data_IF_606624933226
#
_entry.id   IF_606624933226
#
_cell.length_a   1.000
_cell.length_b   1.000
_cell.length_c   1.000
_cell.angle_alpha   90.00
_cell.angle_beta   90.00
_cell.angle_gamma   90.00
#
_symmetry.space_group_name_H-M   'P 1'
#
loop_
_entity.id
_entity.type
_entity.pdbx_description
1 polymer ?
#
# COMPACT_ATOMS: atom_id res chain seq x y z
N UNK A 1 -31.99 -3.70 7.90
CA UNK A 1 -31.17 -3.80 6.54
C UNK A 1 -30.36 -3.30 6.80
N UNK A 2 -28.38 -4.10 6.54
CA UNK A 2 -27.29 -3.48 5.95
C UNK A 2 -27.39 -2.15 4.99
N UNK A 3 -26.81 -0.70 6.00
CA UNK A 3 -26.66 -0.24 4.73
C UNK A 3 -25.71 -0.43 3.17
N UNK A 4 -25.65 0.02 1.92
CA UNK A 4 -25.25 -0.25 1.12
C UNK A 4 -25.19 1.00 -0.11
N UNK A 5 -25.60 1.66 0.27
CA UNK A 5 -25.47 2.85 -0.52
C UNK A 5 -25.09 4.03 0.37
N UNK A 6 -24.31 5.12 -0.36
CA UNK A 6 -23.33 6.08 1.13
C UNK A 6 -23.39 7.43 0.02
N UNK A 7 -23.16 8.74 0.17
CA UNK A 7 -22.95 9.68 -0.28
C UNK A 7 -21.52 10.04 -0.15
N UNK A 8 -21.11 11.29 -0.72
CA UNK A 8 -19.61 11.40 -0.66
C UNK A 8 -18.86 11.68 0.92
N UNK A 9 -19.92 12.77 1.70
CA UNK A 9 -19.90 13.24 3.23
C UNK A 9 -19.95 12.10 4.26
N UNK A 10 -20.82 11.47 3.83
CA UNK A 10 -20.57 9.51 4.60
C UNK A 10 -19.67 8.97 4.65
N UNK A 11 -18.99 9.18 3.10
CA UNK A 11 -17.62 7.66 3.21
C UNK A 11 -16.15 8.94 3.72
N UNK A 12 -16.69 10.07 3.91
CA UNK A 12 -15.41 11.52 4.02
C UNK A 12 -15.38 11.32 5.80
N UNK A 13 -16.81 10.60 6.53
CA UNK A 13 -17.04 11.16 7.51
C UNK A 13 -15.93 10.23 8.97
N UNK A 14 -15.16 10.96 9.85
CA UNK A 14 -14.29 10.22 10.51
C UNK A 14 -15.32 10.32 11.65
N UNK A 15 -14.35 9.58 13.17
CA UNK A 15 -14.69 9.21 14.49
C UNK A 15 -14.69 10.83 15.31
N UNK A 16 -15.03 10.61 16.30
CA UNK A 16 -14.59 11.93 17.18
C UNK A 16 -13.75 10.92 18.25
N UNK A 17 -12.34 11.28 18.28
CA UNK A 17 -11.68 10.92 18.64
C UNK A 17 -10.86 11.83 19.87
N UNK A 18 -10.93 10.99 21.23
CA UNK A 18 -10.51 11.42 22.67
C UNK A 18 -9.07 12.43 22.51
N UNK A 19 -7.92 11.84 21.81
CA UNK A 19 -6.94 12.17 21.64
C UNK A 19 -6.47 12.30 20.27
N UNK A 20 -6.04 13.66 19.76
CA UNK A 20 -5.60 13.26 18.25
C UNK A 20 -4.10 12.41 18.53
N UNK A 21 -3.97 12.07 16.83
CA UNK A 21 -2.78 11.96 17.07
C UNK A 21 -1.80 12.95 16.80
N UNK A 22 -0.50 13.25 17.62
CA UNK A 22 0.88 13.95 17.24
C UNK A 22 1.79 13.50 18.25
N UNK A 23 2.62 12.75 17.86
CA UNK A 23 3.63 12.10 17.74
C UNK A 23 4.69 12.27 16.93
N UNK A 24 6.67 12.30 17.73
CA UNK A 24 7.28 12.96 17.75
C UNK A 24 7.81 14.47 16.25
N UNK A 25 6.60 15.19 17.29
CA UNK A 25 6.48 16.46 16.81
C UNK A 25 5.70 16.99 15.59
N UNK A 26 5.04 16.16 15.16
CA UNK A 26 4.33 15.47 13.85
C UNK A 26 3.06 15.61 14.26
N UNK A 27 1.72 16.72 13.52
CA UNK A 27 0.39 16.28 13.84
C UNK A 27 -0.27 15.53 12.78
N UNK A 28 -0.45 14.08 13.16
CA UNK A 28 -0.95 13.01 11.60
C UNK A 28 -2.27 12.64 11.89
N UNK A 29 -3.10 12.34 11.11
CA UNK A 29 -4.43 11.80 10.70
C UNK A 29 -4.77 10.77 11.58
N UNK A 30 -6.05 10.24 11.95
CA UNK A 30 -6.35 9.63 12.45
C UNK A 30 -6.32 10.28 13.98
N UNK A 31 -6.47 9.21 14.87
CA UNK A 31 -6.57 10.00 16.42
C UNK A 31 -6.54 8.25 17.38
N UNK A 32 -7.01 8.89 18.61
CA UNK A 32 -7.35 7.93 19.21
C UNK A 32 -8.55 7.44 20.53
N UNK A 33 -8.95 6.69 20.97
CA UNK A 33 -10.59 6.75 21.61
C UNK A 33 -9.60 6.64 23.31
N UNK A 34 -11.10 6.51 24.09
CA UNK A 34 -11.06 6.92 25.36
C UNK A 34 -9.65 5.51 25.97
N UNK A 35 -9.78 4.79 25.53
CA UNK A 35 -9.12 3.68 25.46
C UNK A 35 -7.42 3.73 25.58
N UNK A 36 -7.05 5.01 24.51
CA UNK A 36 -5.71 4.58 23.82
C UNK A 36 -5.40 4.10 22.76
N UNK A 37 -6.57 3.16 22.17
CA UNK A 37 -6.81 2.40 20.69
C UNK A 37 -6.76 3.48 19.57
N UNK A 38 -5.83 3.18 18.10
CA UNK A 38 -5.90 3.76 17.44
C UNK A 38 -6.66 3.65 16.60
N UNK A 39 -7.13 4.63 15.95
CA UNK A 39 -8.99 5.39 15.04
C UNK A 39 -8.30 5.53 13.89
N UNK A 40 -8.03 4.71 12.79
CA UNK A 40 -8.16 5.51 11.34
C UNK A 40 -8.97 6.29 10.58
N UNK A 41 -8.29 7.33 10.36
CA UNK A 41 -9.11 8.58 9.50
C UNK A 41 -10.11 7.95 8.58
N UNK A 42 -10.99 8.92 8.53
CA UNK A 42 -12.25 8.52 8.02
C UNK A 42 -12.65 6.95 7.72
N UNK A 43 -12.94 6.44 8.48
CA UNK A 43 -13.64 4.68 8.61
C UNK A 43 -14.74 4.78 9.25
N UNK A 44 -15.23 5.32 9.91
CA UNK A 44 -16.21 5.75 10.35
C UNK A 44 -18.01 4.81 9.57
N UNK A 45 -18.18 5.19 8.28
CA UNK A 45 -18.84 4.53 7.39
C UNK A 45 -17.78 3.51 6.59
N UNK A 46 -16.66 4.00 6.03
CA UNK A 46 -15.96 3.02 4.95
C UNK A 46 -15.76 1.76 5.68
N UNK A 47 -14.88 1.31 6.71
CA UNK A 47 -15.62 -0.15 7.43
C UNK A 47 -15.99 -0.93 7.40
N UNK A 48 -18.01 -0.91 7.95
CA UNK A 48 -18.84 -1.27 7.55
C UNK A 48 -19.50 -1.03 6.47
N UNK A 49 -19.15 -0.19 5.19
CA UNK A 49 -19.65 -0.25 4.06
C UNK A 49 -18.61 -1.27 3.23
N UNK A 50 -17.24 -1.87 3.22
CA UNK A 50 -16.25 -2.41 3.04
C UNK A 50 -16.71 -3.88 3.16
N UNK A 51 -16.94 -4.09 4.40
CA UNK A 51 -17.76 -5.14 4.99
C UNK A 51 -19.00 -5.78 4.51
N UNK A 52 -19.78 -4.73 4.30
CA UNK A 52 -21.42 -5.14 3.88
C UNK A 52 -20.92 -5.19 2.73
N UNK A 53 -20.38 -4.87 1.26
CA UNK A 53 -20.47 -5.03 -0.02
C UNK A 53 -19.21 -6.55 -0.11
N UNK A 54 -18.76 -6.95 0.11
CA UNK A 54 -18.00 -8.40 0.57
C UNK A 54 -18.71 -8.97 0.94
N UNK A 55 -19.73 -8.90 1.82
CA UNK A 55 -20.85 -10.01 2.12
C UNK A 55 -22.10 -9.92 1.26
N UNK A 56 -22.21 -9.31 0.38
CA UNK A 56 -22.67 -9.00 -0.41
C UNK A 56 -22.80 -9.68 -1.69
N UNK A 57 -21.32 -9.32 -2.22
CA UNK A 57 -20.95 -10.36 -3.01
C UNK A 57 -20.91 -11.66 -3.08
N UNK A 58 -20.29 -11.86 -1.48
CA UNK A 58 -20.22 -13.60 -1.54
C UNK A 58 -21.51 -14.41 -1.47
N UNK A 59 -22.55 -13.43 -1.18
CA UNK A 59 -23.80 -13.65 -0.75
C UNK A 59 -24.30 -14.42 -2.53
N UNK A 60 -23.71 -13.65 -3.26
CA UNK A 60 -24.33 -14.13 -4.70
C UNK A 60 -23.05 -15.03 -5.29
N UNK A 61 -22.59 -15.30 -4.66
CA UNK A 61 -21.98 -16.78 -5.32
C UNK A 61 -20.16 -16.09 -5.56
N UNK A 62 -20.03 -14.83 -5.56
CA UNK A 62 -18.99 -14.38 -6.09
C UNK A 62 -17.82 -14.23 -4.74
N UNK A 63 -16.67 -14.91 -5.15
CA UNK A 63 -15.26 -14.98 -4.17
C UNK A 63 -14.25 -13.75 -4.33
N UNK A 64 -13.71 -13.44 -3.46
CA UNK A 64 -12.89 -12.01 -3.63
C UNK A 64 -11.36 -12.07 -4.21
N UNK A 65 -11.42 -11.75 -4.94
CA UNK A 65 -10.10 -11.66 -6.08
C UNK A 65 -9.11 -11.79 -4.60
N UNK A 66 -7.77 -12.59 -4.15
CA UNK A 66 -6.76 -11.97 -3.30
C UNK A 66 -5.62 -12.52 -4.04
N UNK A 67 -4.10 -12.32 -4.26
CA UNK A 67 -2.94 -12.21 -4.49
C UNK A 67 -2.15 -12.27 -3.23
N UNK A 68 -2.44 -12.60 -1.99
CA UNK A 68 -1.77 -12.05 -0.76
C UNK A 68 -0.48 -13.22 -0.66
N UNK A 69 -0.98 -14.50 -1.20
CA UNK A 69 0.13 -15.82 -1.44
C UNK A 69 1.12 -15.33 -1.99
N UNK A 70 0.53 -15.16 -3.78
CA UNK A 70 1.83 -15.06 -4.83
C UNK A 70 2.65 -13.98 -4.27
N UNK A 71 2.10 -12.86 -4.12
CA UNK A 71 2.98 -11.55 -3.77
C UNK A 71 3.73 -11.28 -2.38
N UNK A 72 3.24 -12.08 -1.23
CA UNK A 72 3.88 -12.24 -0.42
C UNK A 72 5.16 -13.21 0.06
N UNK A 73 4.93 -14.11 -1.13
CA UNK A 73 6.06 -15.69 -1.34
C UNK A 73 7.29 -15.55 -0.71
N UNK A 74 8.03 -14.59 -1.82
CA UNK A 74 9.07 -13.99 -1.31
C UNK A 74 9.87 -13.45 -0.29
N UNK A 75 9.31 -12.99 0.48
CA UNK A 75 9.96 -12.27 2.03
C UNK A 75 10.36 -11.11 1.69
N UNK A 76 10.84 -10.28 2.39
CA UNK A 76 11.56 -9.01 2.13
C UNK A 76 13.20 -9.25 1.66
N UNK A 77 13.32 -8.04 1.35
CA UNK A 77 15.38 -8.41 0.90
C UNK A 77 15.76 -6.71 1.46
N UNK A 78 16.59 -6.09 1.90
CA UNK A 78 17.72 -7.84 2.77
C UNK A 78 16.30 -8.24 3.86
N UNK A 79 16.58 -9.51 4.46
CA UNK A 79 16.35 -9.94 5.13
C UNK A 79 16.66 -9.52 7.00
N UNK A 80 15.89 -9.92 7.88
CA UNK A 80 16.23 -9.53 9.13
C UNK A 80 17.43 -9.97 9.73
N UNK A 81 17.80 -10.94 9.41
CA UNK A 81 19.18 -11.06 9.65
C UNK A 81 20.31 -10.95 8.93
N UNK A 82 20.46 -10.03 7.76
CA UNK A 82 21.42 -9.32 6.89
C UNK A 82 21.07 -7.50 7.39
N UNK A 83 19.96 -7.26 7.19
CA UNK A 83 19.34 -5.81 7.83
C UNK A 83 20.23 -5.62 9.34
N UNK A 84 20.27 -7.02 10.31
CA UNK A 84 20.90 -7.00 11.69
C UNK A 84 22.74 -6.29 11.53
N UNK A 85 22.92 -7.26 10.49
CA UNK A 85 24.59 -6.94 9.82
C UNK A 85 24.53 -5.42 9.54
N UNK A 86 23.95 -4.88 8.75
CA UNK A 86 24.13 -3.72 8.28
C UNK A 86 24.13 -3.05 9.13
N UNK A 87 23.28 -2.33 10.37
CA UNK A 87 22.92 -1.75 11.51
C UNK A 87 23.80 -2.13 12.67
N UNK A 88 24.19 -3.22 12.53
CA UNK A 88 25.78 -3.38 13.49
C UNK A 88 27.08 -3.09 12.62
N UNK A 89 27.06 -3.07 11.59
CA UNK A 89 28.34 -2.38 11.02
C UNK A 89 28.52 -1.08 10.61
N UNK A 90 27.16 -0.03 10.80
CA UNK A 90 27.21 1.08 10.84
C UNK A 90 26.33 1.55 9.15
N UNK A 91 26.02 0.53 8.68
CA UNK A 91 25.15 0.94 7.35
C UNK A 91 23.46 1.10 7.64
N UNK A 92 23.05 1.86 8.38
CA UNK A 92 22.40 2.20 8.85
C UNK A 92 21.20 3.11 7.53
N UNK A 93 22.19 3.43 7.04
CA UNK A 93 21.63 4.37 5.47
C UNK A 93 20.74 3.34 4.92
N UNK A 94 21.24 2.18 4.76
CA UNK A 94 20.25 1.48 3.60
C UNK A 94 18.87 1.24 4.13
N UNK A 95 18.34 1.24 5.46
CA UNK A 95 17.12 1.50 6.32
C UNK A 95 16.47 2.72 6.32
N UNK A 96 17.09 3.59 6.47
CA UNK A 96 16.71 4.99 6.15
C UNK A 96 16.63 5.27 4.75
N UNK A 97 17.40 4.64 3.69
CA UNK A 97 16.87 5.13 2.44
C UNK A 97 15.55 4.14 2.11
N UNK A 98 15.36 2.57 2.28
CA UNK A 98 14.02 2.04 2.33
C UNK A 98 12.80 3.06 2.96
N UNK A 99 12.77 3.45 4.29
CA UNK A 99 12.15 4.10 5.37
C UNK A 99 11.48 5.61 4.08
N UNK A 100 12.72 6.37 3.67
CA UNK A 100 12.49 7.40 2.80
C UNK A 100 12.00 7.59 1.61
N UNK A 101 12.04 6.26 0.99
CA UNK A 101 11.65 5.73 -1.04
C UNK A 101 10.10 5.65 -0.03
N UNK A 102 9.50 4.91 0.65
CA UNK A 102 8.41 4.13 1.05
C UNK A 102 7.47 5.73 1.59
N UNK A 103 7.97 6.68 2.49
CA UNK A 103 7.29 7.83 2.86
C UNK A 103 7.06 8.67 1.28
N UNK A 104 8.46 8.73 0.54
CA UNK A 104 8.01 9.58 -0.81
C UNK A 104 7.03 9.29 -1.65
N UNK A 105 6.49 7.28 -2.01
CA UNK A 105 5.93 6.65 -2.33
C UNK A 105 4.30 7.11 -1.94
N UNK A 106 4.25 7.00 -0.93
CA UNK A 106 3.14 7.02 0.08
C UNK A 106 2.80 8.34 -0.16
N UNK A 107 3.35 9.68 -0.28
CA UNK A 107 3.25 11.11 -0.86
C UNK A 107 2.31 11.45 -2.12
N UNK A 108 2.99 10.78 -2.89
CA UNK A 108 2.43 10.22 -4.83
C UNK A 108 1.07 9.54 -5.08
N UNK A 109 0.86 8.35 -3.66
CA UNK A 109 -0.77 8.45 -3.63
C UNK A 109 -1.95 9.21 -3.53
N UNK A 110 -1.16 10.60 -3.38
CA UNK A 110 -2.28 11.91 -3.23
C UNK A 110 -2.84 12.11 -4.45
N UNK A 111 -2.22 11.40 -5.53
CA UNK A 111 -2.23 11.70 -6.95
C UNK A 111 -4.20 11.25 -7.45
N UNK A 112 -4.12 10.21 -6.50
CA UNK A 112 -5.89 9.52 -6.51
C UNK A 112 -6.69 10.70 -5.90
N UNK A 113 -6.57 11.57 -5.54
CA UNK A 113 -7.51 12.66 -5.04
C UNK A 113 -7.78 13.36 -6.66
N UNK A 114 -6.47 13.56 -7.26
CA UNK A 114 -6.52 14.70 -8.64
C UNK A 114 -7.41 13.74 -9.66
N UNK A 115 -7.70 12.20 -9.33
CA UNK A 115 -8.28 11.40 -10.50
C UNK A 115 -9.59 11.72 -10.43
N UNK A 116 -10.34 12.41 -11.34
CA UNK A 116 -11.86 12.34 -11.87
C UNK A 116 -12.30 10.68 -12.27
N UNK A 117 -12.79 9.87 -11.14
CA UNK A 117 -13.14 8.61 -11.28
C UNK A 117 -14.51 8.53 -12.22
N UNK A 118 -14.54 8.19 -13.20
CA UNK A 118 -15.86 8.36 -13.95
C UNK A 118 -16.92 7.18 -13.43
N UNK A 119 -17.87 7.72 -13.48
CA UNK A 119 -19.10 6.59 -13.15
C UNK A 119 -19.31 5.43 -14.11
N UNK A 120 -19.19 4.45 -13.20
CA UNK A 120 -19.18 3.26 -13.64
C UNK A 120 -20.35 2.24 -14.44
N UNK A 121 -21.65 3.01 -13.58
CA UNK A 121 -23.07 2.57 -14.72
C UNK A 121 -23.40 3.70 -15.87
N UNK A 122 -22.59 4.16 -16.27
CA UNK A 122 -22.47 4.44 -17.81
C UNK A 122 -22.47 3.12 -18.74
N UNK A 123 -21.50 2.52 -17.58
CA UNK A 123 -20.78 1.61 -18.90
C UNK A 123 -21.20 0.03 -18.24
N UNK A 124 -21.67 -0.01 -17.02
CA UNK A 124 -22.64 -1.54 -16.58
C UNK A 124 -23.88 -1.40 -16.85
N UNK A 125 -24.33 -2.57 -17.30
CA UNK A 125 -25.58 -2.65 -17.49
C UNK A 125 -26.44 -3.38 -16.09
N UNK A 126 -25.92 -3.74 -15.30
CA UNK A 126 -26.19 -4.01 -13.91
C UNK A 126 -26.25 -2.73 -12.93
N UNK A 127 -27.44 -2.54 -12.13
CA UNK A 127 -27.66 -1.80 -11.10
C UNK A 127 -26.29 -1.54 -9.92
N UNK A 128 -25.55 -0.50 -9.73
CA UNK A 128 -24.48 -0.82 -8.90
C UNK A 128 -24.00 0.22 -7.96
N UNK A 129 -25.79 0.64 -7.96
CA UNK A 129 -25.64 1.96 -6.38
C UNK A 129 -25.43 1.17 -5.38
N UNK A 130 -25.47 0.38 -5.04
CA UNK A 130 -25.33 -0.70 -3.57
C UNK A 130 -24.00 -1.70 -3.98
N UNK A 131 -23.17 -1.24 -4.72
CA UNK A 131 -21.75 -2.31 -4.72
C UNK A 131 -21.03 -0.69 -4.40
N UNK A 132 -19.84 -1.10 -4.19
CA UNK A 132 -18.33 -0.99 -3.83
C UNK A 132 -17.95 0.14 -5.24
N UNK A 133 -17.96 -0.59 -6.35
CA UNK A 133 -17.47 0.08 -7.84
C UNK A 133 -18.60 1.07 -8.10
N UNK A 134 -19.81 1.35 -7.26
CA UNK A 134 -20.86 2.30 -7.70
C UNK A 134 -20.13 3.69 -7.07
N UNK A 135 -19.32 3.80 -6.11
CA UNK A 135 -18.81 4.84 -4.52
C UNK A 135 -17.51 4.43 -5.01
N UNK A 136 -16.73 4.64 -6.19
CA UNK A 136 -14.97 4.97 -6.58
C UNK A 136 -15.44 6.45 -6.51
N UNK A 137 -16.20 6.64 -7.21
CA UNK A 137 -16.48 8.45 -7.41
C UNK A 137 -16.98 9.12 -6.78
N UNK A 138 -17.60 8.40 -5.30
CA UNK A 138 -18.27 9.33 -4.30
C UNK A 138 -17.65 9.20 -2.75
N UNK A 139 -16.13 9.17 -3.32
CA UNK A 139 -15.02 9.35 -2.52
C UNK A 139 -14.52 7.93 -1.62
N UNK A 140 -14.52 7.14 -2.21
CA UNK A 140 -13.57 5.97 -2.16
C UNK A 140 -11.81 6.47 -2.45
N UNK A 141 -12.07 6.98 -4.05
CA UNK A 141 -10.66 6.98 -4.24
C UNK A 141 -10.17 8.07 -3.52
N UNK A 142 -10.85 8.75 -3.63
CA UNK A 142 -10.68 10.38 -2.80
C UNK A 142 -10.09 10.24 -1.61
N UNK A 143 -10.72 9.39 -0.36
CA UNK A 143 -10.46 9.02 0.72
C UNK A 143 -8.86 8.35 0.23
N UNK A 144 -8.89 7.63 0.03
CA UNK A 144 -7.77 6.90 -0.04
C UNK A 144 -6.29 7.90 -0.44
N UNK A 145 -6.57 8.91 -1.68
CA UNK A 145 -5.47 9.46 -1.62
C UNK A 145 -5.10 10.88 -1.00
N UNK A 146 -6.26 10.91 -0.16
CA UNK A 146 -6.02 11.87 1.40
C UNK A 146 -5.35 10.98 2.46
N UNK A 147 -5.48 9.61 2.42
CA UNK A 147 -5.06 8.59 4.16
C UNK A 147 -3.29 8.35 3.31
N UNK A 148 -2.90 8.77 2.13
CA UNK A 148 -1.71 8.36 1.43
C UNK A 148 -0.71 9.61 1.52
N UNK A 149 -0.80 10.70 0.91
CA UNK A 149 -0.33 12.00 0.94
C UNK A 149 -0.80 13.27 1.29
N UNK A 150 -2.55 13.03 2.03
CA UNK A 150 -3.02 14.40 2.66
C UNK A 150 -3.63 14.50 2.25
N UNK A 151 -4.77 15.38 2.64
CA UNK A 151 -5.37 16.24 1.85
C UNK A 151 -5.22 17.89 0.85
N UNK A 152 -5.53 17.44 -0.26
CA UNK A 152 -4.43 18.57 -1.52
C UNK A 152 -5.65 20.23 -0.77
N UNK A 153 -6.23 20.29 0.22
CA UNK A 153 -7.75 21.74 0.16
C UNK A 153 -7.00 21.72 1.86
N UNK A 154 -6.47 20.42 2.60
CA UNK A 154 -6.01 21.03 3.97
C UNK A 154 -5.27 20.43 4.22
N UNK A 155 -4.05 21.13 4.49
CA UNK A 155 -2.43 20.42 5.24
C UNK A 155 -2.54 20.76 6.56
N UNK A 156 -3.32 20.48 7.63
CA UNK A 156 -3.73 20.29 8.81
C UNK A 156 -2.75 19.41 9.49
N UNK A 157 -3.18 18.46 8.65
CA UNK A 157 -2.62 16.71 9.32
C UNK A 157 -1.59 16.32 8.19
N UNK A 158 -0.79 16.08 8.47
CA UNK A 158 0.28 14.40 7.80
C UNK A 158 -0.38 13.29 7.72
N UNK A 159 -0.20 12.53 6.95
CA UNK A 159 -0.76 11.19 6.13
C UNK A 159 0.26 10.30 6.31
N UNK A 160 -0.06 9.26 5.41
CA UNK A 160 0.99 8.19 5.62
C UNK A 160 2.43 8.26 5.58
N UNK A 161 2.68 9.18 4.64
CA UNK A 161 4.09 9.85 4.05
C UNK A 161 4.73 10.52 5.09
N UNK A 162 3.92 11.40 5.93
CA UNK A 162 4.54 11.71 6.92
C UNK A 162 5.06 11.36 8.34
N UNK A 163 4.17 9.70 8.45
CA UNK A 163 4.02 8.92 9.27
C UNK A 163 5.50 8.03 9.23
N UNK A 164 5.72 7.73 7.64
CA UNK A 164 6.94 7.17 7.34
C UNK A 164 8.23 8.07 8.05
N UNK A 165 8.45 9.41 7.43
CA UNK A 165 9.25 10.31 8.13
C UNK A 165 9.29 10.13 9.61
N UNK A 166 8.22 9.91 10.10
CA UNK A 166 8.40 9.91 11.71
C UNK A 166 8.58 9.02 12.36
N UNK A 167 8.28 8.20 11.83
CA UNK A 167 9.16 6.62 11.97
C UNK A 167 10.04 7.05 11.80
N UNK A 168 11.15 6.88 10.61
CA UNK A 168 12.47 6.96 10.24
C UNK A 168 13.36 7.99 10.55
N UNK A 169 12.83 9.05 11.33
CA UNK A 169 13.25 10.54 12.58
C UNK A 169 13.23 10.18 13.72
N UNK A 170 12.81 9.31 14.06
CA UNK A 170 12.28 8.78 15.71
C UNK A 170 14.47 8.03 16.09
N UNK A 171 14.49 7.00 14.71
CA UNK A 171 15.28 6.18 15.22
C UNK A 171 16.94 7.10 14.52
N UNK A 172 16.79 7.53 13.82
CA UNK A 172 17.89 8.24 13.01
C UNK A 172 17.85 9.57 13.21
N UNK A 173 17.30 10.59 13.69
CA UNK A 173 17.26 11.73 13.67
C UNK A 173 16.86 12.65 12.13
N UNK A 174 16.40 13.71 12.34
CA UNK A 174 15.75 14.74 11.03
C UNK A 174 17.20 14.71 9.90
N UNK A 175 17.26 14.58 8.35
CA UNK A 175 18.52 14.20 8.08
C UNK A 175 19.73 13.70 8.03
N UNK A 176 19.43 12.60 8.44
CA UNK A 176 20.71 12.23 8.85
C UNK A 176 21.46 11.47 7.70
N UNK A 177 20.80 11.17 6.74
CA UNK A 177 21.44 10.98 5.32
C UNK A 177 21.07 11.66 4.36
N UNK A 178 21.75 11.70 2.77
CA UNK A 178 21.16 12.71 2.11
C UNK A 178 19.67 11.91 1.32
N UNK A 179 18.87 12.42 0.89
CA UNK A 179 17.87 11.56 0.20
C UNK A 179 17.92 10.64 -0.64
N UNK A 180 17.91 9.39 -1.25
CA UNK A 180 18.06 8.67 -1.79
C UNK A 180 17.22 8.96 -3.76
N UNK A 181 17.62 8.43 -4.36
CA UNK A 181 16.87 8.21 -5.76
C UNK A 181 15.47 7.75 -5.43
N UNK A 182 14.42 8.04 -5.99
CA UNK A 182 13.25 7.41 -5.68
C UNK A 182 12.81 7.06 -7.13
N UNK A 183 12.48 5.70 -6.87
CA UNK A 183 11.72 5.09 -8.39
C UNK A 183 10.58 5.80 -9.16
N UNK A 184 10.63 6.09 -10.10
CA UNK A 184 9.81 6.92 -10.84
C UNK A 184 8.67 6.20 -11.08
N UNK A 185 8.42 4.65 -11.14
CA UNK A 185 7.10 3.80 -11.10
C UNK A 185 7.38 2.75 -10.45
N UNK A 186 6.37 2.65 -9.67
CA UNK A 186 6.71 1.15 -8.67
C UNK A 186 5.29 0.39 -9.32
N UNK A 187 4.05 0.71 -10.33
CA UNK A 187 3.28 -0.27 -10.57
C UNK A 187 3.95 -0.75 -12.08
N UNK A 188 2.66 -1.98 -13.07
CA UNK A 188 3.10 -2.35 -14.18
C UNK A 188 3.04 -0.92 -14.91
N UNK A 189 4.02 -1.02 -15.99
CA UNK A 189 4.07 -0.04 -16.95
C UNK A 189 2.71 -0.08 -17.95
N UNK A 190 2.49 0.96 -18.39
CA UNK A 190 1.66 1.16 -19.40
C UNK A 190 1.64 0.01 -20.74
N UNK A 191 0.74 -0.76 -21.39
CA UNK A 191 1.27 -1.68 -22.20
C UNK A 191 0.03 -1.10 -23.73
N UNK A 192 0.07 -0.24 -23.60
CA UNK A 192 -1.31 0.17 -24.47
C UNK A 192 -2.91 -0.09 -24.08
N UNK A 193 -4.15 -0.28 -24.95
CA UNK A 193 -4.87 -0.86 -24.55
C UNK A 193 -5.45 -2.25 -24.07
N UNK A 194 -5.46 -3.09 -23.05
CA UNK A 194 -5.93 -4.41 -22.93
C UNK A 194 -7.22 -4.37 -22.47
N UNK A 195 -7.96 -3.49 -22.65
CA UNK A 195 -9.65 -3.53 -22.52
C UNK A 195 -10.07 -2.25 -23.84
N UNK A 196 -10.09 -2.85 -25.33
CA UNK A 196 -10.25 -1.91 -25.97
C UNK A 196 -11.47 -1.98 -26.33
N UNK A 197 -12.37 -2.44 -25.61
CA UNK A 197 -14.36 -3.00 -25.90
C UNK A 197 -14.51 -2.35 -24.86
N UNK A 198 -13.79 -1.30 -23.97
CA UNK A 198 -14.83 -0.29 -23.10
C UNK A 198 -14.26 1.04 -23.61
N UNK A 199 -14.99 2.32 -23.23
CA UNK A 199 -13.79 3.06 -23.01
C UNK A 199 -12.59 3.61 -22.66
N UNK A 200 -11.43 4.07 -22.80
CA UNK A 200 -10.21 4.64 -22.63
C UNK A 200 -10.30 4.77 -21.13
N UNK A 201 -10.78 5.90 -20.83
CA UNK A 201 -10.85 6.22 -18.76
C UNK A 201 -11.48 5.15 -18.30
N UNK A 202 -12.66 4.46 -18.34
CA UNK A 202 -12.56 3.66 -17.58
C UNK A 202 -11.31 1.99 -17.87
N UNK A 203 -11.16 2.22 -18.15
CA UNK A 203 -9.95 1.02 -18.62
C UNK A 203 -8.46 1.49 -17.63
N UNK A 204 -8.14 2.57 -18.34
CA UNK A 204 -7.39 3.70 -17.05
C UNK A 204 -7.48 3.45 -15.23
N UNK A 205 -8.71 3.36 -15.33
CA UNK A 205 -9.04 3.53 -13.67
C UNK A 205 -8.98 2.27 -13.54
N UNK A 206 -9.52 0.82 -14.26
CA UNK A 206 -9.88 -0.24 -13.75
C UNK A 206 -8.46 -1.03 -13.61
N UNK A 207 -6.72 -0.48 -14.87
CA UNK A 207 -5.71 -0.66 -14.45
C UNK A 207 -5.04 -0.15 -13.39
N UNK A 208 -5.29 1.09 -12.69
CA UNK A 208 -4.81 1.79 -11.64
C UNK A 208 -5.21 1.10 -10.37
N UNK A 209 -6.82 1.17 -10.23
CA UNK A 209 -7.22 0.39 -8.98
C UNK A 209 -6.44 -1.15 -8.84
N UNK A 210 -6.21 -1.88 -10.11
CA UNK A 210 -5.46 -3.26 -9.67
C UNK A 210 -4.06 -2.79 -9.69
N UNK A 211 -3.30 -2.16 -10.03
CA UNK A 211 -1.71 -1.48 -10.04
C UNK A 211 -1.73 -0.74 -8.40
N UNK A 212 -2.86 -0.57 -7.81
CA UNK A 212 -2.74 -0.43 -6.23
C UNK A 212 -2.75 -0.88 -5.34
N UNK A 213 -3.85 -1.85 -5.30
CA UNK A 213 -4.00 -3.07 -5.09
C UNK A 213 -3.02 -4.21 -4.72
N UNK A 214 -1.91 -3.86 -5.67
CA UNK A 214 -1.14 -5.37 -5.87
C UNK A 214 0.36 -4.47 -5.52
N UNK A 215 0.41 -3.20 -5.42
CA UNK A 215 1.10 -2.27 -4.44
C UNK A 215 1.16 -2.28 -2.44
N UNK A 216 -0.45 -2.40 -2.51
CA UNK A 216 -1.44 -2.35 -1.07
C UNK A 216 -0.64 -3.80 -0.40
N UNK A 217 -0.85 -4.57 -0.98
CA UNK A 217 -0.91 -5.74 -0.89
C UNK A 217 1.10 -6.48 -0.35
N UNK A 218 1.68 -5.94 -1.53
CA UNK A 218 2.97 -5.87 -1.66
C UNK A 218 3.79 -4.89 -0.38
N UNK A 219 3.21 -4.17 0.03
CA UNK A 219 3.90 -3.14 1.46
C UNK A 219 3.68 -4.28 2.47
N UNK A 220 2.42 -4.84 2.53
CA UNK A 220 2.46 -5.43 3.78
C UNK A 220 3.77 -6.76 4.51
N UNK A 221 4.45 -6.63 3.11
CA UNK A 221 6.32 -7.68 4.12
C UNK A 221 6.66 -6.58 4.10
N UNK A 222 6.86 -5.36 3.49
CA UNK A 222 7.17 -4.24 4.19
C UNK A 222 7.28 -3.37 5.59
N UNK A 223 6.05 -3.86 5.66
CA UNK A 223 5.18 -3.02 7.21
C UNK A 223 5.98 -4.11 8.69
N UNK A 224 5.79 -5.69 7.76
CA UNK A 224 6.27 -6.44 9.02
C UNK A 224 7.81 -6.55 9.09
N UNK A 225 8.32 -6.28 8.03
CA UNK A 225 9.72 -6.25 7.89
C UNK A 225 10.18 -5.14 8.87
N UNK A 226 9.52 -3.96 8.96
CA UNK A 226 10.58 -2.99 9.73
C UNK A 226 9.68 -2.94 10.97
N UNK A 227 8.89 -3.47 11.54
CA UNK A 227 8.07 -3.29 12.72
C UNK A 227 9.06 -4.64 13.30
N UNK A 228 9.29 -5.95 12.80
CA UNK A 228 10.20 -6.57 13.24
C UNK A 228 11.80 -5.86 13.35
N UNK A 229 12.31 -4.84 12.75
CA UNK A 229 13.33 -4.20 12.28
C UNK A 229 13.71 -3.71 13.97
N UNK A 230 12.77 -2.80 14.12
CA UNK A 230 12.37 -2.10 14.92
C UNK A 230 12.19 -2.39 16.75
N UNK A 231 11.55 -3.52 16.42
CA UNK A 231 11.16 -3.86 17.97
C UNK A 231 12.34 -4.99 18.45
N UNK A 232 13.41 -5.31 17.45
CA UNK A 232 14.66 -6.15 17.47
C UNK A 232 15.79 -5.58 18.57
N UNK A 233 16.11 -5.92 19.86
CA UNK A 233 16.19 -5.59 20.55
C UNK A 233 17.67 -5.15 20.46
N UNK A 234 18.42 -6.14 19.08
CA UNK A 234 19.74 -5.87 19.06
C UNK A 234 20.11 -4.77 18.00
N UNK A 235 18.92 -3.47 17.26
CA UNK A 235 19.15 -3.11 16.48
C UNK A 235 19.17 -1.26 16.80
N UNK A 236 18.20 -1.01 17.97
CA UNK A 236 18.59 0.08 18.45
C UNK A 236 18.65 0.37 20.06
N UNK A 237 19.90 -0.33 20.62
CA UNK A 237 19.98 -0.53 21.90
C UNK A 237 20.10 1.17 22.59
N UNK A 238 20.32 1.88 22.44
CA UNK A 238 20.25 3.51 23.17
C UNK A 238 19.11 4.17 22.34
N UNK A 239 18.56 3.61 21.61
CA UNK A 239 17.13 4.61 21.25
C UNK A 239 15.40 3.10 21.30
N UNK A 240 15.76 2.63 22.45
CA UNK A 240 14.46 1.57 22.31
C UNK A 240 12.70 1.83 22.12
N UNK A 241 13.01 2.86 23.15
CA UNK A 241 11.34 4.07 23.07
C UNK A 241 10.99 4.44 21.61
N UNK A 242 11.83 5.14 21.08
CA UNK A 242 11.53 5.92 19.86
C UNK A 242 11.43 4.37 18.78
N UNK A 243 12.21 3.65 18.79
CA UNK A 243 12.41 2.45 17.62
C UNK A 243 10.47 1.51 18.28
N UNK A 244 10.52 1.51 19.50
CA UNK A 244 8.99 1.06 19.87
C UNK A 244 8.36 1.84 19.36
N UNK A 245 8.23 3.19 19.44
CA UNK A 245 7.19 3.87 18.94
C UNK A 245 6.89 3.86 17.33
N UNK A 246 8.48 4.04 16.43
CA UNK A 246 8.66 3.62 15.24
C UNK A 246 7.58 2.50 14.49
N UNK A 247 7.83 1.61 15.47
CA UNK A 247 7.07 0.32 15.51
C UNK A 247 5.97 0.52 15.32
N UNK A 248 4.99 1.15 16.09
CA UNK A 248 3.39 1.24 16.40
C UNK A 248 3.03 2.27 15.31
N UNK A 249 3.59 3.23 15.16
CA UNK A 249 3.57 4.00 14.00
C UNK A 249 3.60 3.61 12.54
N UNK A 250 4.22 2.63 12.06
CA UNK A 250 4.05 1.34 11.33
C UNK A 250 2.61 0.32 11.15
N UNK A 251 2.77 0.26 12.33
CA UNK A 251 1.55 -0.94 12.86
C UNK A 251 0.26 -0.03 12.39
N UNK A 252 -0.08 1.60 12.49
CA UNK A 252 -1.11 2.47 12.49
C UNK A 252 -1.25 2.63 11.09
N UNK A 253 -0.09 2.39 9.95
CA UNK A 253 0.01 2.86 9.08
C UNK A 253 -0.92 2.01 8.00
N UNK A 254 -1.08 -0.07 8.49
CA UNK A 254 -0.88 -1.29 8.41
C UNK A 254 -2.61 -1.22 9.11
N UNK A 255 -2.98 -0.62 9.69
CA UNK A 255 -4.11 -0.68 9.90
C UNK A 255 -5.34 0.17 9.04
N UNK A 256 -4.73 1.32 8.73
CA UNK A 256 -5.22 2.14 7.25
C UNK A 256 -5.28 1.13 6.47
N UNK A 257 -4.64 0.60 6.14
CA UNK A 257 -4.04 -0.01 4.63
C UNK A 257 -4.91 -0.97 4.45
N UNK A 258 -5.52 -1.71 5.87
CA UNK A 258 -6.49 -2.56 5.35
C UNK A 258 -7.86 -2.45 4.90
N UNK A 259 -7.98 -1.19 5.05
CA UNK A 259 -9.69 -0.40 4.16
C UNK A 259 -9.33 0.00 2.70
N UNK A 260 -7.79 -0.31 2.58
CA UNK A 260 -7.80 0.27 0.90
C UNK A 260 -7.26 -0.77 0.36
N UNK A 261 -7.03 -2.20 0.36
CA UNK A 261 -6.84 -3.48 0.28
C UNK A 261 -8.53 -3.78 -0.27
N UNK A 262 -8.88 -4.08 0.97
CA UNK A 262 -10.79 -3.99 1.44
C UNK A 262 -11.39 -3.48 0.50
N UNK A 263 -11.39 -2.48 0.12
CA UNK A 263 -12.44 -1.52 -1.15
C UNK A 263 -11.96 -1.99 -2.47
N UNK A 264 -10.31 -1.99 -2.73
CA UNK A 264 -10.20 -2.36 -3.55
C UNK A 264 -10.35 -4.27 -4.48
N UNK A 265 -10.16 -4.62 -3.87
CA UNK A 265 -10.20 -6.01 -3.41
C UNK A 265 -11.85 -6.25 -3.83
N UNK A 266 -12.69 -5.44 -3.25
CA UNK A 266 -14.65 -5.55 -3.36
C UNK A 266 -14.30 -5.12 -4.56
N UNK A 267 -13.84 -3.75 -5.00
CA UNK A 267 -14.54 -3.81 -6.19
C UNK A 267 -14.12 -4.21 -7.96
N UNK A 268 -12.71 -4.37 -7.95
CA UNK A 268 -12.65 -5.29 -8.69
C UNK A 268 -13.41 -6.28 -8.50
N UNK A 269 -13.67 -7.43 -7.54
CA UNK A 269 -14.57 -8.64 -7.62
C UNK A 269 -15.53 -8.31 -8.18
N UNK A 270 -16.68 -7.47 -7.65
CA UNK A 270 -17.65 -7.15 -8.28
C UNK A 270 -17.93 -6.22 -9.93
N UNK A 271 -16.76 -5.81 -10.04
CA UNK A 271 -16.35 -5.71 -11.77
C UNK A 271 -16.55 -6.96 -12.68
N UNK A 272 -16.14 -8.06 -11.98
CA UNK A 272 -15.82 -9.70 -12.36
C UNK A 272 -17.77 -10.16 -12.28
N UNK A 273 -18.22 -9.61 -11.46
CA UNK A 273 -19.32 -10.35 -10.84
C UNK A 273 -20.84 -9.47 -12.30
N UNK A 274 -20.44 -8.29 -12.80
CA UNK A 274 -21.15 -7.74 -13.80
C UNK A 274 -21.28 -7.78 -15.26
N UNK A 275 -22.04 -6.99 -16.12
CA UNK A 275 -21.87 -7.24 -17.32
C UNK A 275 -21.46 -5.85 -17.89
N UNK A 276 -20.54 -5.56 -18.65
CA UNK A 276 -20.23 -3.89 -19.24
C UNK A 276 -20.59 -3.70 -20.33
N UNK A 277 -21.47 -2.56 -20.60
CA UNK A 277 -21.39 -2.43 -22.06
C UNK A 277 -20.10 -2.01 -23.01
N UNK A 278 -20.46 -2.14 -24.34
CA UNK A 278 -19.08 -2.38 -25.17
C UNK A 278 -19.26 -1.00 -26.23
N UNK A 279 -17.79 -0.18 -26.58
CA UNK A 279 -17.87 0.83 -27.43
C UNK A 279 -18.62 -0.04 -28.92
N UNK A 280 -19.07 -0.65 -29.08
CA UNK A 280 -19.26 -1.12 -30.52
C UNK A 280 -20.92 -1.39 -30.44
N UNK A 281 -21.18 -1.38 -29.18
CA UNK A 281 -22.90 -1.27 -28.66
C UNK A 281 -23.23 -2.58 -28.49
N UNK A 282 -22.32 -3.84 -27.92
CA UNK A 282 -22.92 -4.98 -27.40
C UNK A 282 -22.77 -5.26 -25.86
N UNK A 283 -21.95 -5.91 -25.50
CA UNK A 283 -21.87 -6.28 -24.01
C UNK A 283 -20.56 -7.26 -23.48
N UNK A 284 -20.41 -7.33 -22.74
CA UNK A 284 -19.36 -8.62 -22.16
C UNK A 284 -19.27 -8.71 -20.46
N UNK A 285 -19.37 -9.87 -20.29
CA UNK A 285 -19.15 -10.42 -18.92
C UNK A 285 -17.48 -9.46 -18.12
N UNK A 286 -18.12 -9.39 -16.82
CA UNK A 286 -16.81 -8.77 -16.48
C UNK A 286 -15.80 -9.85 -15.97
N UNK A 287 -16.28 -11.08 -16.20
CA UNK A 287 -14.80 -11.95 -15.24
C UNK A 287 -14.20 -12.34 -17.01
N UNK A 288 -15.14 -12.10 -18.01
CA UNK A 288 -14.02 -12.35 -19.14
C UNK A 288 -13.11 -11.79 -20.00
N UNK A 289 -13.23 -10.12 -18.96
CA UNK A 289 -12.34 -9.01 -19.59
C UNK A 289 -11.34 -8.81 -18.09
N UNK A 290 -11.62 -8.84 -16.93
CA UNK A 290 -11.03 -8.76 -16.07
C UNK A 290 -9.55 -9.83 -15.73
N UNK A 291 -10.54 -11.04 -15.50
CA UNK A 291 -9.64 -12.18 -15.68
C UNK A 291 -8.35 -12.94 -16.20
N UNK A 292 -8.44 -12.28 -17.72
CA UNK A 292 -7.01 -12.32 -17.67
C UNK A 292 -6.09 -11.46 -17.68
N UNK A 293 -6.86 -9.78 -17.76
CA UNK A 293 -5.67 -8.56 -16.87
C UNK A 293 -5.16 -9.16 -15.68
N UNK A 294 -5.93 -9.57 -14.84
CA UNK A 294 -5.64 -9.72 -13.38
C UNK A 294 -4.58 -10.71 -12.88
N UNK A 295 -4.59 -11.91 -13.75
CA UNK A 295 -3.42 -13.25 -13.92
C UNK A 295 -2.09 -12.60 -14.32
N UNK A 296 -2.28 -11.52 -15.27
CA UNK A 296 -1.15 -10.34 -16.17
C UNK A 296 -0.27 -9.89 -14.89
N UNK A 297 -1.39 -9.23 -14.09
CA UNK A 297 -0.56 -7.85 -13.28
C UNK A 297 -0.19 -8.88 -11.99
N UNK A 298 -0.51 -10.02 -11.13
CA UNK A 298 -0.46 -10.63 -10.16
C UNK A 298 0.96 -11.18 -10.74
N UNK A 299 1.34 -12.14 -11.83
CA UNK A 299 2.84 -12.55 -12.22
C UNK A 299 3.53 -11.43 -12.03
N UNK A 300 3.25 -10.12 -13.20
CA UNK A 300 4.39 -9.11 -13.14
C UNK A 300 4.54 -8.75 -11.44
N UNK A 301 3.61 -8.24 -10.95
CA UNK A 301 3.89 -8.10 -9.65
C UNK A 301 4.88 -8.78 -8.24
N UNK A 302 3.91 -10.12 -8.53
CA UNK A 302 4.98 -11.35 -8.10
C UNK A 302 6.07 -11.73 -8.41
N UNK A 303 6.54 -12.05 -9.75
CA UNK A 303 7.47 -12.09 -10.39
C UNK A 303 8.72 -10.84 -10.93
N UNK A 304 7.97 -10.13 -11.82
CA UNK A 304 8.74 -9.49 -12.86
C UNK A 304 9.73 -8.51 -11.91
N UNK A 305 8.89 -7.53 -10.75
CA UNK A 305 9.03 -6.32 -10.16
C UNK A 305 9.71 -6.84 -9.20
N UNK A 306 9.31 -7.97 -8.19
CA UNK A 306 9.92 -8.39 -7.23
C UNK A 306 11.62 -8.94 -6.99
N UNK A 307 11.47 -9.45 -8.64
CA UNK A 307 12.90 -9.58 -8.76
C UNK A 307 13.32 -8.37 -9.30
N UNK A 308 13.15 -8.28 -9.93
CA UNK A 308 13.98 -6.55 -10.45
C UNK A 308 14.18 -5.52 -9.24
N UNK A 309 13.17 -5.34 -8.29
CA UNK A 309 13.37 -4.60 -6.93
C UNK A 309 14.41 -5.58 -6.05
N UNK A 310 14.64 -6.82 -5.71
CA UNK A 310 15.45 -7.31 -5.37
C UNK A 310 16.98 -7.38 -5.92
N UNK A 311 17.03 -6.98 -7.15
CA UNK A 311 18.12 -7.15 -7.74
C UNK A 311 18.65 -5.28 -7.58
N UNK A 312 18.04 -4.75 -7.50
CA UNK A 312 18.29 -3.45 -7.59
C UNK A 312 18.75 -3.18 -5.69
N UNK A 313 18.21 -3.55 -4.78
CA UNK A 313 18.45 -3.86 -3.41
C UNK A 313 20.24 -4.51 -3.16
N UNK A 314 19.87 -5.68 -3.89
CA UNK A 314 21.42 -6.28 -3.70
C UNK A 314 22.33 -5.09 -4.46
N UNK A 315 22.38 -4.71 -5.13
CA UNK A 315 23.39 -4.67 -6.19
C UNK A 315 24.04 -3.39 -5.76
N UNK A 316 22.91 -2.58 -4.71
CA UNK A 316 23.24 -0.88 -3.96
C UNK A 316 23.87 -1.45 -2.60
N UNK A 317 23.49 -2.70 -2.09
CA UNK A 317 23.79 -3.06 -0.88
C UNK A 317 25.64 -3.27 -1.02
N UNK A 318 25.31 -4.13 -2.23
CA UNK A 318 26.80 -5.27 -2.45
C UNK A 318 28.19 -3.78 -2.40
N UNK A 319 28.03 -3.10 -3.38
CA UNK A 319 28.31 -1.70 -3.83
C UNK A 319 28.98 -0.89 -2.59
N UNK A 320 27.68 -0.58 -1.94
CA UNK A 320 28.05 -0.29 -0.45
C UNK A 320 29.16 -1.01 0.44
N UNK A 321 28.65 -2.23 0.87
CA UNK A 321 29.53 -2.98 1.21
C UNK A 321 30.83 -2.71 1.01
N UNK A 322 31.35 -3.19 -0.51
CA UNK A 322 32.56 -3.38 -0.78
C UNK A 322 33.48 -2.17 -0.68
N UNK A 323 32.60 -0.91 -0.65
CA UNK A 323 33.68 0.32 -0.38
C UNK A 323 33.90 0.22 1.15
N UNK A 324 33.51 -0.28 2.25
CA UNK A 324 33.96 0.01 3.52
C UNK A 324 35.64 -1.05 3.53
N UNK A 325 36.25 -0.87 4.37
CA UNK A 325 37.73 -1.31 4.44
C UNK A 325 37.55 -2.69 4.60
N UNK A 326 36.88 -3.32 5.26
CA UNK A 326 36.40 -4.69 5.42
C UNK A 326 35.65 -5.35 4.61
N UNK A 327 34.94 -4.69 3.36
CA UNK A 327 33.87 -4.38 2.42
C UNK A 327 33.69 -6.35 2.31
N UNK A 328 34.64 -6.87 1.59
CA UNK A 328 35.04 -8.18 0.88
C UNK A 328 34.47 -9.02 2.37
N UNK A 329 34.68 -9.35 2.98
CA UNK A 329 34.61 -9.94 4.42
C UNK A 329 33.14 -9.66 4.85
N UNK A 330 32.51 -8.42 4.81
CA UNK A 330 31.59 -8.20 5.11
C UNK A 330 30.32 -8.53 4.06
N UNK A 331 30.61 -8.19 3.14
CA UNK A 331 29.66 -8.99 1.90
C UNK A 331 29.17 -10.31 1.76
N UNK A 332 30.71 -11.29 2.12
CA UNK A 332 30.18 -12.57 2.38
C UNK A 332 29.05 -13.36 3.51
N UNK A 333 29.51 -12.30 4.68
CA UNK A 333 28.89 -12.69 5.72
C UNK A 333 27.22 -11.87 5.33
N UNK A 334 27.16 -11.61 4.63
CA UNK A 334 25.62 -10.58 4.18
C UNK A 334 25.34 -11.98 3.13
N UNK A 335 25.63 -12.06 1.89
CA UNK A 335 25.16 -13.33 1.30
C UNK A 335 25.36 -14.77 2.08
N UNK A 336 25.96 -14.97 2.92
CA UNK A 336 25.62 -16.39 3.86
C UNK A 336 24.36 -16.26 4.97
N UNK A 337 24.15 -15.31 4.80
CA UNK A 337 22.30 -14.49 5.49
C UNK A 337 21.56 -14.61 4.49
N UNK A 338 21.46 -14.74 3.34
CA UNK A 338 20.29 -15.16 2.50
C UNK A 338 19.68 -16.36 2.24
N UNK A 339 18.54 -16.02 2.79
CA UNK A 339 17.65 -17.34 2.99
C UNK A 339 17.45 -18.34 1.45
N UNK A 340 17.58 -17.98 0.97
CA UNK A 340 17.43 -18.08 -1.06
C UNK A 340 19.58 -19.66 -1.00
N UNK A 341 20.38 -18.97 -0.18
CA UNK A 341 21.47 -20.06 -0.38
C UNK A 341 21.45 -20.99 0.67
N UNK A 342 20.26 -21.30 1.49
CA UNK A 342 20.10 -22.00 2.03
C UNK A 342 19.18 -23.51 1.04
N UNK A 343 18.29 -22.86 0.43
CA UNK A 343 17.63 -23.75 -0.17
C UNK A 343 17.82 -23.78 -1.69
N UNK A 344 18.69 -24.18 -2.27
CA UNK A 344 19.71 -24.37 -3.24
C UNK A 344 20.60 -25.49 -3.04
#
# INVERSE_FOLDING_TARGET
MTKLNYTWDELMASHAYARPHEEAGYRLHGGFDAAGEYISPRTLNRRPAVKAWDEQLTARGWPLIDATVQLLKRGHHPNQAQQRLLLANGFGETLWNSLTITGVIEARGRALCEFEAPDFQQIIVDDISNMCVGHLHKGLLYAHGVDEGGDPKDSTFGAHDQMWFAARDLVFGKNRYPIPEIPENIGRPDQGRLMPRIPAGFEQLIMLLMNVLMIEVRAEAGFSFNCAVFRDKANFPDKRKEAELAAEMIERIRTDEAIHVGYLQAAISEMRSVTFRTVDGGTIEGAKMIDPIWEGMVHWHAVTQADFSRAQSHDAIEKRLLAAPNGAALFAQFEALDDRAKAA
#
